data_IF_071828692276
#
_entry.id   IF_071828692276
#
_cell.length_a   1.000
_cell.length_b   1.000
_cell.length_c   1.000
_cell.angle_alpha   90.00
_cell.angle_beta   90.00
_cell.angle_gamma   90.00
#
_symmetry.space_group_name_H-M   'P 1'
#
loop_
_entity.id
_entity.type
_entity.pdbx_description
1 polymer ?
#
# COMPACT_ATOMS: atom_id res chain seq x y z
N UNK A 1 -10.46 -10.35 17.93
CA UNK A 1 -9.50 -9.84 16.71
C UNK A 1 -10.00 -8.35 16.46
N UNK A 2 -9.63 -6.90 17.66
CA UNK A 2 -9.67 -6.01 17.27
C UNK A 2 -8.02 -5.22 16.46
N UNK A 3 -7.94 -4.86 15.24
CA UNK A 3 -6.65 -4.06 14.89
C UNK A 3 -6.37 -3.15 15.50
N UNK A 4 -5.52 -3.27 16.53
CA UNK A 4 -4.65 -2.79 17.25
C UNK A 4 -3.47 -1.22 16.76
N UNK A 5 -4.07 -0.68 15.65
CA UNK A 5 -3.46 0.27 15.13
C UNK A 5 -3.44 1.61 16.08
N UNK A 6 -3.19 1.34 17.43
CA UNK A 6 -3.25 2.79 18.12
C UNK A 6 -2.53 3.79 17.96
N UNK A 7 -2.27 5.54 17.97
CA UNK A 7 -1.54 6.11 16.77
C UNK A 7 -0.20 6.13 17.54
N UNK A 8 0.03 5.81 18.22
CA UNK A 8 1.45 5.38 18.91
C UNK A 8 2.34 4.72 17.61
N UNK A 9 1.25 2.95 17.54
CA UNK A 9 2.07 2.20 16.32
C UNK A 9 2.03 2.76 15.19
N UNK A 10 0.99 3.97 14.31
CA UNK A 10 1.04 4.07 13.55
C UNK A 10 2.03 5.22 12.96
N UNK A 11 2.39 6.33 14.01
CA UNK A 11 3.30 6.92 13.95
C UNK A 11 5.25 6.10 13.78
N UNK A 12 4.55 4.93 14.73
CA UNK A 12 6.25 4.28 14.74
C UNK A 12 6.34 3.62 13.22
N UNK A 13 5.48 3.25 12.60
CA UNK A 13 5.59 2.49 11.70
C UNK A 13 5.31 3.73 10.49
N UNK A 14 5.03 4.11 10.21
CA UNK A 14 5.69 5.85 9.38
C UNK A 14 7.11 6.38 9.11
N UNK A 15 7.54 6.51 11.20
CA UNK A 15 8.74 6.47 11.08
C UNK A 15 9.51 5.78 10.51
N UNK A 16 9.53 4.38 10.51
CA UNK A 16 10.28 3.54 9.60
C UNK A 16 9.90 3.48 8.36
N UNK A 17 9.11 3.41 7.71
CA UNK A 17 8.83 4.19 6.14
C UNK A 17 9.80 4.65 6.23
N UNK A 18 9.49 6.28 6.73
CA UNK A 18 10.23 7.55 6.14
C UNK A 18 11.97 7.54 6.29
N UNK A 19 12.36 6.48 7.12
CA UNK A 19 13.78 6.11 7.62
C UNK A 19 14.55 5.31 6.54
N UNK A 20 13.50 4.70 5.65
CA UNK A 20 13.88 3.75 5.13
C UNK A 20 14.69 2.11 5.53
N UNK A 21 14.03 2.15 7.19
CA UNK A 21 14.11 0.96 7.54
C UNK A 21 12.77 -0.18 6.84
N UNK A 22 11.78 0.36 5.90
CA UNK A 22 10.97 -0.30 5.40
C UNK A 22 10.90 0.18 4.13
N UNK A 23 11.33 -0.97 3.25
CA UNK A 23 11.42 -0.46 1.66
C UNK A 23 10.06 -0.91 1.21
N UNK A 24 9.27 0.62 1.10
CA UNK A 24 7.65 0.34 1.17
C UNK A 24 7.72 0.60 -0.95
N UNK A 25 8.84 0.40 -1.35
CA UNK A 25 8.67 0.73 -3.02
C UNK A 25 9.04 -0.66 -3.39
N UNK A 26 9.39 -1.84 -2.85
CA UNK A 26 9.25 -3.37 -2.68
C UNK A 26 8.01 -3.80 -2.55
N UNK A 27 7.43 -3.33 -1.71
CA UNK A 27 6.08 -3.86 -1.33
C UNK A 27 4.76 -3.88 -2.55
N UNK A 28 5.17 -2.00 -2.80
CA UNK A 28 4.07 -0.98 -4.04
C UNK A 28 4.89 -1.88 -5.53
N UNK A 29 3.95 -3.29 -5.65
CA UNK A 29 3.68 -3.39 -7.20
C UNK A 29 3.44 -3.07 -8.07
N UNK A 30 2.53 -1.44 -7.80
CA UNK A 30 2.17 -0.82 -8.86
C UNK A 30 1.70 0.27 -8.29
N UNK A 31 1.28 0.89 -9.62
CA UNK A 31 0.66 2.32 -9.64
C UNK A 31 -0.98 2.61 -10.70
N UNK A 32 -1.85 2.88 -10.29
CA UNK A 32 -2.72 3.10 -11.15
C UNK A 32 -4.15 4.13 -11.50
N UNK A 33 -3.90 5.30 -12.37
CA UNK A 33 -5.02 6.02 -12.34
C UNK A 33 -6.56 5.85 -11.35
N UNK A 34 -6.61 6.27 -10.56
CA UNK A 34 -8.20 6.30 -9.81
C UNK A 34 -9.52 5.82 -10.77
N UNK A 35 -9.53 6.34 -11.83
CA UNK A 35 -10.66 5.84 -12.76
C UNK A 35 -10.28 4.16 -13.55
N UNK A 36 -8.82 4.13 -13.34
CA UNK A 36 -8.62 2.38 -13.71
C UNK A 36 -8.86 1.80 -12.71
N UNK A 37 -9.26 1.80 -10.88
CA UNK A 37 -9.74 0.96 -9.98
C UNK A 37 -9.86 -0.55 -10.29
N UNK A 38 -10.67 -0.77 -10.92
CA UNK A 38 -11.37 -1.93 -11.69
C UNK A 38 -9.99 -3.10 -11.96
N UNK A 39 -9.60 -2.26 -12.95
CA UNK A 39 -8.18 -2.99 -13.68
C UNK A 39 -7.68 -2.94 -12.59
N UNK A 40 -7.11 -2.55 -11.88
CA UNK A 40 -5.53 -2.78 -10.49
C UNK A 40 -6.52 -3.56 -9.35
N UNK A 41 -7.77 -3.71 -9.09
CA UNK A 41 -8.74 -5.19 -8.30
C UNK A 41 -8.18 -6.11 -9.23
N UNK A 42 -8.17 -6.14 -10.41
CA UNK A 42 -8.71 -7.24 -11.47
C UNK A 42 -6.99 -8.02 -11.42
N UNK A 43 -5.85 -7.55 -11.35
CA UNK A 43 -4.54 -7.55 -10.97
C UNK A 43 -4.12 -8.35 -10.31
N UNK A 44 -4.93 -7.63 -8.97
CA UNK A 44 -4.78 -8.16 -7.31
C UNK A 44 -5.24 -9.80 -7.80
N UNK A 45 -6.64 -9.85 -7.95
CA UNK A 45 -7.38 -11.11 -7.70
C UNK A 45 -6.60 -11.92 -8.78
N UNK A 46 -6.04 -11.98 -9.57
CA UNK A 46 -5.17 -12.70 -10.66
C UNK A 46 -3.82 -13.10 -9.61
N UNK A 47 -3.36 -12.00 -8.73
CA UNK A 47 -2.04 -12.74 -7.43
C UNK A 47 -1.05 -12.21 -8.94
N UNK A 48 -1.58 -11.31 -10.04
CA UNK A 48 -0.13 -10.18 -10.30
C UNK A 48 0.86 -9.23 -9.54
N UNK A 49 -0.12 -8.54 -8.62
CA UNK A 49 0.37 -8.12 -8.02
C UNK A 49 0.38 -8.50 -6.40
N UNK A 50 1.20 -7.68 -5.53
CA UNK A 50 0.82 -8.06 -3.89
C UNK A 50 0.40 -6.47 -3.34
N UNK A 51 0.91 -5.30 -3.95
CA UNK A 51 0.21 -4.11 -2.89
C UNK A 51 0.20 -3.13 -4.13
N UNK A 52 -1.06 -2.31 -4.48
CA UNK A 52 -1.54 -1.45 -6.01
C UNK A 52 -2.25 -0.05 -4.73
N UNK A 53 -1.58 1.00 -5.61
CA UNK A 53 -1.87 2.17 -5.23
C UNK A 53 -2.31 2.95 -6.42
N UNK A 54 -3.66 3.51 -5.79
CA UNK A 54 -4.25 4.20 -7.01
C UNK A 54 -4.20 5.60 -6.28
N UNK A 55 -3.56 6.38 -7.66
CA UNK A 55 -3.36 7.96 -7.34
C UNK A 55 -4.82 8.87 -8.42
N UNK A 56 -4.66 9.62 -7.42
CA UNK A 56 -5.81 11.44 -8.10
C UNK A 56 -4.74 11.80 -9.08
N UNK A 57 -4.61 11.71 -10.25
CA UNK A 57 -3.94 13.01 -11.04
C UNK A 57 -4.98 13.26 -11.62
#
# INVERSE_FOLDING_TARGET
FSFSANYLAFEQSLNLLASGCIPADKIISGKYPLESWDEAFQALKQRKALKLVLEIN
#
